data_IF_305649586123
#
_entry.id   IF_305649586123
#
_cell.length_a   1.000
_cell.length_b   1.000
_cell.length_c   1.000
_cell.angle_alpha   90.00
_cell.angle_beta   90.00
_cell.angle_gamma   90.00
#
_symmetry.space_group_name_H-M   'P 1'
#
loop_
_entity.id
_entity.type
_entity.pdbx_description
1 polymer ?
#
# COMPACT_ATOMS: atom_id res chain seq x y z
N UNK A 1 -13.29 15.65 26.80
CA UNK A 1 -13.73 13.86 26.60
C UNK A 1 -12.16 13.06 26.32
N UNK A 2 -12.05 13.46 25.01
CA UNK A 2 -10.90 12.42 24.31
C UNK A 2 -9.66 12.47 25.16
N UNK A 3 -9.53 13.54 26.15
CA UNK A 3 -7.96 14.05 26.53
C UNK A 3 -7.54 12.95 27.80
N UNK A 4 -9.30 13.04 28.65
CA UNK A 4 -9.09 12.13 29.72
C UNK A 4 -9.18 10.55 29.47
N UNK A 5 -9.75 9.96 28.32
CA UNK A 5 -9.98 8.90 27.60
C UNK A 5 -8.09 8.15 26.95
N UNK A 6 -7.41 9.61 26.89
CA UNK A 6 -5.85 9.52 26.06
C UNK A 6 -5.41 9.13 27.65
N UNK A 7 -5.34 9.60 28.61
CA UNK A 7 -4.89 9.85 29.83
C UNK A 7 -5.14 8.36 30.55
N UNK A 8 -6.19 7.98 30.10
CA UNK A 8 -6.40 6.88 30.80
C UNK A 8 -6.11 5.57 30.32
N UNK A 9 -6.02 5.79 28.81
CA UNK A 9 -5.20 4.58 28.29
C UNK A 9 -3.58 4.60 28.67
N UNK A 10 -2.79 5.48 28.74
CA UNK A 10 -1.87 5.68 29.30
C UNK A 10 -1.20 5.18 30.35
N UNK A 11 -2.31 5.76 31.40
CA UNK A 11 -2.05 5.27 33.05
C UNK A 11 -2.32 3.35 32.87
N UNK A 12 -3.33 2.68 32.09
CA UNK A 12 -3.20 1.29 31.34
C UNK A 12 -2.14 1.13 30.81
N UNK A 13 -1.38 1.75 29.92
CA UNK A 13 0.04 0.67 29.67
C UNK A 13 1.57 1.09 30.19
N UNK A 14 0.87 2.31 31.14
CA UNK A 14 2.45 2.21 31.87
C UNK A 14 1.69 1.17 33.31
N UNK A 15 1.07 1.06 33.69
CA UNK A 15 0.80 0.02 34.85
C UNK A 15 0.70 -1.32 34.18
N UNK A 16 0.39 -1.82 32.83
CA UNK A 16 1.19 -2.73 32.09
C UNK A 16 2.39 -3.01 31.21
N UNK A 17 2.96 -2.01 31.89
CA UNK A 17 4.65 -2.00 31.45
C UNK A 17 5.32 -1.60 30.25
N UNK A 18 4.37 -1.32 29.31
CA UNK A 18 4.40 -1.20 28.16
C UNK A 18 4.97 0.33 27.60
N UNK A 19 4.46 1.00 28.75
CA UNK A 19 5.41 2.32 28.51
C UNK A 19 6.56 2.58 29.60
N UNK A 20 7.68 3.22 29.20
CA UNK A 20 8.37 3.05 30.42
C UNK A 20 7.86 4.77 31.26
N UNK A 21 8.45 4.78 32.53
CA UNK A 21 7.80 6.14 33.43
C UNK A 21 8.67 7.55 32.87
N UNK A 22 9.68 7.42 32.33
CA UNK A 22 9.81 8.18 31.19
C UNK A 22 9.56 8.06 29.71
N UNK A 23 8.39 8.88 29.31
CA UNK A 23 7.54 8.89 28.27
C UNK A 23 8.20 9.55 27.45
N UNK A 24 9.66 11.05 27.26
CA UNK A 24 9.77 11.49 26.85
C UNK A 24 10.22 11.32 24.96
N UNK A 25 10.67 9.69 25.15
CA UNK A 25 10.68 9.15 23.81
C UNK A 25 10.00 8.63 23.03
N UNK A 26 8.99 8.25 23.91
CA UNK A 26 7.65 7.23 23.42
C UNK A 26 7.07 7.88 22.16
N UNK A 27 7.03 9.50 21.96
CA UNK A 27 6.42 10.04 21.13
C UNK A 27 7.47 10.32 19.84
N UNK A 28 8.43 9.60 19.36
CA UNK A 28 9.53 9.91 18.48
C UNK A 28 9.01 10.04 17.28
N UNK A 29 8.35 9.25 16.66
CA UNK A 29 7.88 8.89 16.04
C UNK A 29 6.25 9.38 15.51
N UNK A 30 5.47 9.81 16.02
CA UNK A 30 4.41 10.90 16.11
C UNK A 30 4.27 11.84 15.19
N UNK A 31 4.99 12.38 14.46
CA UNK A 31 4.51 13.23 13.05
C UNK A 31 5.05 11.91 11.76
N UNK A 32 5.23 10.59 11.75
CA UNK A 32 5.53 10.19 10.74
C UNK A 32 4.63 9.61 10.05
N UNK A 33 4.38 10.42 9.19
CA UNK A 33 2.64 9.62 8.09
C UNK A 33 2.44 8.11 8.03
N UNK A 34 3.59 7.49 7.22
CA UNK A 34 3.51 6.34 7.14
C UNK A 34 3.77 5.41 8.47
N UNK A 35 4.07 5.32 9.72
CA UNK A 35 4.42 4.73 10.42
C UNK A 35 2.60 4.88 11.26
N UNK A 36 2.51 5.88 11.19
CA UNK A 36 1.07 6.89 11.27
C UNK A 36 0.01 5.33 10.92
N UNK A 37 0.16 5.60 9.91
CA UNK A 37 -0.66 4.79 9.00
C UNK A 37 -1.06 3.39 9.04
N UNK A 38 0.35 2.80 9.53
CA UNK A 38 0.77 1.11 10.00
C UNK A 38 0.19 1.42 11.71
N UNK A 39 -0.37 2.25 12.51
CA UNK A 39 -0.83 1.99 13.62
C UNK A 39 -1.73 1.98 13.36
N UNK A 40 -2.52 2.61 12.61
CA UNK A 40 -4.02 2.78 12.37
C UNK A 40 -4.16 1.59 11.96
N UNK A 41 -3.58 1.02 10.48
CA UNK A 41 -3.84 -0.18 9.77
C UNK A 41 -3.89 -1.88 11.11
N UNK A 42 -3.41 -1.61 12.00
CA UNK A 42 -2.95 -2.52 12.92
C UNK A 42 -4.24 -2.37 14.02
N UNK A 43 -5.24 -1.22 14.36
CA UNK A 43 -6.17 -1.56 15.01
C UNK A 43 -7.15 -1.56 13.96
N UNK A 44 -7.22 -0.99 12.25
CA UNK A 44 -8.78 -1.22 12.48
C UNK A 44 -8.63 -2.30 11.22
N UNK A 45 -7.39 -3.04 10.69
CA UNK A 45 -7.61 -4.28 10.02
C UNK A 45 -8.31 -5.29 10.67
N UNK A 46 -9.60 -6.25 9.46
CA UNK A 46 -9.49 -5.96 7.94
C UNK A 46 -10.41 -5.13 7.53
N UNK A 47 -10.81 -3.62 8.72
CA UNK A 47 -11.33 -2.63 7.56
C UNK A 47 -10.89 -2.43 6.72
N UNK A 48 -11.07 -2.86 5.57
CA UNK A 48 -9.88 -2.85 4.59
C UNK A 48 -10.71 -2.19 3.19
N UNK A 49 -10.32 -1.48 2.26
CA UNK A 49 -11.34 -1.35 1.00
C UNK A 49 -10.32 -0.52 -0.16
N UNK A 50 -10.55 -0.90 -1.44
CA UNK A 50 -10.00 -0.43 -2.53
C UNK A 50 -10.60 0.72 -3.30
N UNK A 51 -10.47 1.61 -3.42
CA UNK A 51 -11.14 2.80 -3.88
C UNK A 51 -11.47 2.53 -5.52
N UNK A 52 -12.29 2.60 -5.90
CA UNK A 52 -12.47 2.56 -7.27
C UNK A 52 -12.44 4.38 -8.12
N UNK A 53 -11.83 3.89 -9.73
CA UNK A 53 -11.93 4.91 -10.15
C UNK A 53 -13.10 5.50 -10.81
N UNK A 54 -13.43 6.97 -10.13
CA UNK A 54 -14.87 7.53 -10.78
C UNK A 54 -15.27 7.34 -12.29
N UNK A 55 -16.09 6.82 -12.02
CA UNK A 55 -16.89 6.48 -12.97
C UNK A 55 -18.41 7.53 -13.68
N UNK A 56 -18.09 8.16 -14.69
CA UNK A 56 -19.06 9.32 -14.89
C UNK A 56 -19.37 10.41 -14.05
N UNK A 57 -18.62 10.79 -13.04
CA UNK A 57 -18.60 12.25 -12.34
C UNK A 57 -19.47 11.34 -10.88
N UNK A 58 -19.86 10.49 -10.68
CA UNK A 58 -21.03 10.37 -9.78
C UNK A 58 -20.65 8.96 -8.54
N UNK A 59 -19.92 9.88 -7.73
CA UNK A 59 -19.92 9.07 -6.41
C UNK A 59 -18.32 8.10 -6.01
N UNK A 60 -17.52 8.40 -5.21
CA UNK A 60 -16.42 7.96 -4.65
C UNK A 60 -17.39 6.07 -4.14
N UNK A 61 -16.73 5.29 -4.48
CA UNK A 61 -16.95 3.88 -4.61
C UNK A 61 -16.08 3.13 -3.69
N UNK A 62 -16.00 2.51 -2.65
CA UNK A 62 -15.14 1.10 -2.22
C UNK A 62 -15.53 0.20 -2.27
N UNK A 63 -14.81 -0.42 -3.08
CA UNK A 63 -14.47 -2.15 -2.74
C UNK A 63 -13.77 -2.58 -1.89
N UNK A 64 -15.30 -3.68 -0.99
CA UNK A 64 -14.65 -4.09 0.26
C UNK A 64 -13.70 -5.68 -0.36
N UNK A 65 -13.41 -6.50 0.73
CA UNK A 65 -12.98 -7.58 0.25
C UNK A 65 -14.15 -8.75 0.14
N UNK A 66 -15.74 -8.41 0.43
CA UNK A 66 -16.48 -9.13 -0.20
C UNK A 66 -17.08 -8.89 -1.10
N UNK A 67 -16.52 -7.55 -1.75
CA UNK A 67 -16.92 -7.39 -3.62
C UNK A 67 -17.90 -6.29 -3.48
N UNK A 68 -18.25 -5.90 -1.80
CA UNK A 68 -19.39 -5.03 -1.59
C UNK A 68 -19.04 -3.53 -2.08
N UNK A 69 -19.64 -2.68 -2.74
CA UNK A 69 -19.45 -1.25 -3.26
C UNK A 69 -20.30 -0.63 -2.14
N UNK A 70 -19.32 0.18 -1.73
CA UNK A 70 -19.81 0.93 -0.48
C UNK A 70 -19.55 2.54 -0.82
N UNK A 71 -19.97 3.48 -0.82
CA UNK A 71 -20.14 4.97 -0.96
C UNK A 71 -19.47 5.53 0.10
N UNK A 72 -18.45 6.41 -0.31
CA UNK A 72 -17.89 7.61 0.51
C UNK A 72 -19.17 8.32 1.02
N UNK A 73 -19.19 8.48 2.14
CA UNK A 73 -20.18 9.96 3.16
C UNK A 73 -19.47 11.58 2.53
N UNK A 74 -20.67 12.17 2.43
CA UNK A 74 -19.81 13.56 2.12
C UNK A 74 -19.09 14.42 2.90
N UNK A 75 -19.39 14.06 3.83
CA UNK A 75 -18.85 14.48 5.19
C UNK A 75 -17.19 13.66 5.46
N UNK A 76 -17.07 12.74 4.83
CA UNK A 76 -15.69 12.29 4.93
C UNK A 76 -14.62 12.73 4.22
N UNK A 77 -13.87 13.90 4.78
CA UNK A 77 -12.49 14.51 4.17
C UNK A 77 -11.74 13.87 2.87
N UNK A 78 -11.75 12.20 2.66
CA UNK A 78 -11.38 11.65 1.25
C UNK A 78 -12.42 11.69 0.06
N UNK A 79 -13.85 12.22 0.82
CA UNK A 79 -14.66 12.29 -0.24
C UNK A 79 -14.18 13.90 -1.37
N UNK A 80 -13.60 14.63 -0.84
CA UNK A 80 -13.24 15.76 -1.42
C UNK A 80 -11.87 15.83 -1.84
N UNK A 81 -10.93 14.96 -1.67
CA UNK A 81 -9.42 15.15 -2.16
C UNK A 81 -10.09 13.88 -3.40
N UNK A 82 -11.04 13.49 -4.01
CA UNK A 82 -10.97 12.31 -4.52
C UNK A 82 -11.20 12.75 -6.30
N UNK A 83 -11.24 14.41 -6.21
CA UNK A 83 -11.52 15.22 -7.56
C UNK A 83 -10.22 15.41 -7.71
N UNK A 84 -9.43 15.15 -6.88
CA UNK A 84 -7.76 15.43 -7.56
C UNK A 84 -7.84 13.89 -8.37
N UNK A 85 -7.22 13.58 -9.62
CA UNK A 85 -7.22 12.36 -10.25
C UNK A 85 -5.56 11.07 -9.67
N UNK A 86 -6.28 10.72 -8.58
CA UNK A 86 -5.38 9.48 -8.24
C UNK A 86 -5.24 8.60 -9.94
N UNK A 87 -3.76 8.57 -9.77
CA UNK A 87 -3.53 7.87 -10.93
C UNK A 87 -3.64 6.40 -10.68
N UNK A 88 -3.53 5.77 -9.67
CA UNK A 88 -3.93 4.35 -8.64
C UNK A 88 -5.02 4.14 -8.61
N UNK A 89 -5.82 3.10 -7.91
CA UNK A 89 -6.50 2.68 -7.10
C UNK A 89 -5.95 2.92 -5.80
N UNK A 90 -6.18 3.59 -5.06
CA UNK A 90 -5.57 4.06 -3.75
C UNK A 90 -6.18 2.74 -2.32
N UNK A 91 -6.23 2.52 -1.67
CA UNK A 91 -6.15 1.62 -0.73
C UNK A 91 -6.95 2.54 0.48
N UNK A 92 -7.80 2.17 1.52
CA UNK A 92 -8.37 2.64 2.53
C UNK A 92 -8.47 1.95 3.53
N UNK A 93 -8.28 2.38 4.89
CA UNK A 93 -8.97 1.63 6.04
C UNK A 93 -9.63 2.71 6.52
N UNK A 94 -11.09 2.29 7.43
CA UNK A 94 -11.94 2.60 7.69
C UNK A 94 -12.60 1.82 8.81
N UNK A 95 -13.55 2.70 9.70
CA UNK A 95 -13.51 2.44 10.98
C UNK A 95 -14.79 1.87 11.21
N UNK A 96 -16.22 1.99 10.09
CA UNK A 96 -17.58 0.91 10.42
C UNK A 96 -17.86 1.44 8.81
N UNK A 97 -18.79 0.21 7.87
CA UNK A 97 -19.65 0.46 7.23
C UNK A 97 -21.28 0.68 8.09
N UNK A 98 -21.95 1.78 7.46
CA UNK A 98 -22.82 2.24 8.19
C UNK A 98 -23.98 2.43 7.29
N UNK A 99 -25.36 2.23 7.69
CA UNK A 99 -26.38 2.59 6.60
C UNK A 99 -26.97 3.90 6.90
N UNK A 100 -27.42 4.70 5.68
CA UNK A 100 -28.17 5.56 6.25
C UNK A 100 -29.00 6.22 4.84
N UNK A 101 -29.87 7.22 4.64
CA UNK A 101 -30.98 7.50 3.64
C UNK A 101 -30.19 6.93 2.22
N UNK A 102 -28.88 7.72 1.61
CA UNK A 102 -28.26 7.09 0.43
C UNK A 102 -28.03 5.76 0.12
N UNK A 103 -28.14 4.68 1.43
CA UNK A 103 -27.65 3.41 1.40
C UNK A 103 -26.15 2.90 2.09
N UNK A 104 -25.63 2.02 1.93
CA UNK A 104 -24.25 1.82 2.85
C UNK A 104 -23.05 2.64 2.50
N UNK A 105 -22.37 3.50 3.40
CA UNK A 105 -21.61 4.48 3.26
C UNK A 105 -20.32 4.22 4.09
N UNK A 106 -19.28 4.68 3.74
CA UNK A 106 -18.44 4.71 5.00
C UNK A 106 -18.20 6.30 5.63
N UNK A 107 -17.94 6.71 6.61
CA UNK A 107 -17.41 8.16 6.91
C UNK A 107 -16.36 8.44 7.49
N UNK A 108 -15.68 7.52 8.62
CA UNK A 108 -14.37 7.97 8.90
C UNK A 108 -13.41 6.83 8.07
N UNK A 109 -12.54 7.05 7.39
CA UNK A 109 -11.64 6.34 6.78
C UNK A 109 -10.14 7.25 6.07
N UNK A 110 -9.06 6.74 5.90
CA UNK A 110 -7.87 7.48 5.39
C UNK A 110 -7.27 6.49 4.67
N UNK A 111 -6.18 7.14 3.61
CA UNK A 111 -5.92 6.71 2.91
C UNK A 111 -4.38 5.65 3.09
N UNK A 112 -4.09 4.47 2.83
CA UNK A 112 -3.14 4.09 3.15
C UNK A 112 -2.30 3.12 2.07
N UNK A 113 -0.93 3.10 2.55
CA UNK A 113 0.03 2.47 1.61
C UNK A 113 -0.07 0.48 1.96
N UNK A 114 0.12 -0.28 0.86
CA UNK A 114 0.34 -1.45 0.75
C UNK A 114 1.41 -2.57 2.18
N UNK A 115 2.19 -1.31 1.86
CA UNK A 115 3.60 -2.03 3.13
C UNK A 115 2.92 -2.51 4.63
N UNK A 116 2.07 -1.64 5.01
CA UNK A 116 1.43 -1.51 6.56
C UNK A 116 0.19 -3.33 6.36
N UNK A 117 -0.60 -3.72 4.93
CA UNK A 117 -1.22 -4.59 5.21
C UNK A 117 -0.06 -6.11 5.11
N UNK A 118 0.90 -5.44 3.90
CA UNK A 118 1.77 -6.52 4.04
C UNK A 118 2.32 -7.19 5.31
N UNK A 119 2.44 -6.44 5.95
CA UNK A 119 3.63 -6.98 7.44
C UNK A 119 2.06 -7.05 8.19
N UNK A 120 1.24 -7.03 8.44
CA UNK A 120 0.10 -7.26 9.31
C UNK A 120 -0.96 -8.00 8.63
N UNK A 121 -1.08 -8.32 7.38
CA UNK A 121 -2.30 -9.21 6.95
C UNK A 121 -2.39 -10.30 7.57
N UNK A 122 -3.72 -11.44 7.74
CA UNK A 122 -3.42 -12.86 8.06
C UNK A 122 -2.69 -13.57 7.13
N UNK A 123 -3.28 -13.62 5.68
CA UNK A 123 -2.37 -14.41 5.07
C UNK A 123 -2.08 -13.79 3.76
N UNK A 124 -0.92 -13.97 3.49
CA UNK A 124 -0.15 -13.59 2.16
C UNK A 124 0.44 -14.80 1.30
N UNK A 125 -0.04 -15.33 -0.13
CA UNK A 125 0.47 -16.25 -1.14
C UNK A 125 1.03 -15.30 -2.29
N UNK A 126 2.16 -15.69 -2.55
CA UNK A 126 3.14 -15.71 -3.75
C UNK A 126 2.26 -16.25 -4.83
N UNK A 127 1.96 -15.43 -6.11
CA UNK A 127 2.09 -16.09 -7.75
C UNK A 127 2.96 -15.48 -8.37
N UNK A 128 2.99 -15.98 -9.73
CA UNK A 128 3.80 -15.61 -11.10
C UNK A 128 3.09 -14.47 -11.46
N UNK A 129 3.62 -13.29 -11.31
CA UNK A 129 2.91 -12.20 -12.74
C UNK A 129 2.27 -12.22 -13.73
N UNK A 130 2.77 -13.41 -14.38
CA UNK A 130 2.25 -13.40 -15.56
C UNK A 130 0.63 -14.24 -15.84
N UNK A 131 0.26 -14.76 -14.84
CA UNK A 131 -1.13 -15.25 -15.07
C UNK A 131 -1.70 -14.14 -15.79
N UNK A 132 -2.43 -14.01 -16.87
CA UNK A 132 -3.44 -13.08 -17.12
C UNK A 132 -4.68 -13.54 -16.68
N UNK A 133 -5.13 -12.70 -15.65
CA UNK A 133 -6.35 -12.83 -14.75
C UNK A 133 -7.43 -13.08 -16.01
N UNK A 134 -7.88 -14.22 -16.51
CA UNK A 134 -9.12 -15.05 -17.43
C UNK A 134 -10.29 -14.05 -16.77
N UNK A 135 -10.20 -12.58 -16.62
CA UNK A 135 -11.82 -11.91 -16.23
C UNK A 135 -12.61 -12.61 -16.94
N UNK A 136 -13.08 -13.36 -16.65
CA UNK A 136 -14.74 -14.08 -17.61
C UNK A 136 -15.60 -12.77 -18.34
N UNK A 137 -15.34 -12.86 -19.34
CA UNK A 137 -16.22 -11.99 -20.43
C UNK A 137 -17.59 -13.50 -20.47
N UNK A 138 -18.06 -13.29 -19.45
CA UNK A 138 -19.81 -14.04 -19.81
C UNK A 138 -20.30 -13.04 -21.02
N UNK A 139 -19.98 -13.33 -22.37
CA UNK A 139 -20.53 -12.88 -23.71
C UNK A 139 -20.64 -14.27 -23.83
N UNK A 140 -22.60 -14.42 -23.58
CA UNK A 140 -23.01 -15.83 -23.94
C UNK A 140 -23.16 -15.17 -25.77
N UNK A 141 -23.26 -16.57 -26.24
CA UNK A 141 -23.27 -16.51 -27.64
C UNK A 141 -23.00 -17.86 -27.95
N UNK A 142 -24.64 -18.74 -27.84
CA UNK A 142 -25.17 -20.00 -28.15
C UNK A 142 -24.79 -20.24 -29.42
N UNK A 143 -24.37 -21.44 -29.92
CA UNK A 143 -24.50 -22.39 -30.99
C UNK A 143 -23.64 -22.36 -32.03
N UNK A 144 -22.41 -23.06 -32.36
CA UNK A 144 -22.74 -24.69 -32.79
C UNK A 144 -21.66 -25.40 -33.30
N UNK A 145 -21.52 -26.83 -33.33
CA UNK A 145 -21.08 -27.76 -33.66
C UNK A 145 -19.17 -28.16 -33.20
N UNK A 146 -20.08 -29.56 -32.89
CA UNK A 146 -18.78 -30.33 -32.86
C UNK A 146 -17.37 -30.35 -34.11
N UNK A 147 -16.43 -30.40 -33.75
CA UNK A 147 -15.50 -31.17 -34.29
C UNK A 147 -14.34 -32.07 -33.90
N UNK A 148 -14.07 -32.73 -33.85
CA UNK A 148 -12.77 -33.64 -32.94
C UNK A 148 -11.06 -33.18 -33.52
N UNK A 149 -10.20 -33.59 -32.10
CA UNK A 149 -8.88 -33.33 -32.59
C UNK A 149 -8.17 -32.04 -31.52
N UNK A 150 -7.74 -32.79 -30.31
CA UNK A 150 -6.37 -32.53 -30.10
C UNK A 150 -6.01 -32.75 -28.33
N UNK A 151 -6.48 -33.63 -28.11
CA UNK A 151 -6.40 -33.78 -26.24
C UNK A 151 -4.99 -34.27 -26.00
N UNK A 152 -4.09 -33.33 -26.53
CA UNK A 152 -2.43 -33.40 -26.61
C UNK A 152 -1.85 -32.29 -25.65
N UNK A 153 -2.55 -31.22 -25.58
CA UNK A 153 -2.03 -29.65 -24.77
C UNK A 153 -2.65 -29.20 -23.58
N UNK A 154 -3.33 -30.21 -22.77
CA UNK A 154 -3.70 -30.07 -21.34
C UNK A 154 -2.98 -30.25 -20.91
N UNK A 155 -2.50 -31.59 -20.70
CA UNK A 155 -1.29 -31.67 -19.82
C UNK A 155 0.30 -30.85 -19.94
N UNK A 156 0.02 -30.96 -21.01
CA UNK A 156 1.49 -29.63 -21.31
C UNK A 156 1.19 -28.82 -20.84
N UNK A 157 0.32 -27.80 -20.65
CA UNK A 157 -0.32 -26.27 -19.85
C UNK A 157 -0.21 -26.58 -18.41
N UNK A 158 -0.72 -27.65 -18.23
CA UNK A 158 -0.35 -28.08 -16.46
C UNK A 158 1.05 -28.22 -16.38
N UNK A 159 1.69 -29.14 -16.94
CA UNK A 159 2.93 -29.24 -16.45
C UNK A 159 4.17 -27.77 -16.11
N UNK A 160 3.60 -27.07 -17.59
CA UNK A 160 4.56 -25.79 -17.80
C UNK A 160 4.12 -24.58 -16.58
N UNK A 161 2.45 -24.62 -16.18
CA UNK A 161 2.34 -23.94 -14.77
C UNK A 161 3.09 -24.69 -13.44
N UNK A 162 2.72 -25.87 -13.36
CA UNK A 162 3.79 -26.31 -12.10
C UNK A 162 5.67 -26.10 -12.53
N UNK A 163 6.12 -26.46 -13.49
CA UNK A 163 7.41 -25.59 -13.57
C UNK A 163 7.42 -24.13 -13.78
N UNK A 164 6.56 -23.51 -13.82
CA UNK A 164 6.90 -22.02 -13.59
C UNK A 164 6.24 -21.39 -11.96
N UNK A 165 5.12 -22.28 -11.30
CA UNK A 165 5.50 -22.16 -10.24
C UNK A 165 6.28 -22.41 -9.13
N UNK A 166 7.22 -23.48 -9.61
CA UNK A 166 8.25 -23.93 -8.92
C UNK A 166 9.69 -22.99 -8.70
N UNK A 167 9.32 -22.06 -9.97
CA UNK A 167 10.44 -21.00 -10.55
C UNK A 167 10.21 -19.48 -10.08
N UNK A 168 8.90 -19.25 -9.27
CA UNK A 168 8.67 -18.22 -8.88
C UNK A 168 9.90 -17.72 -8.29
N UNK A 169 10.21 -17.85 -6.85
CA UNK A 169 11.13 -17.34 -6.25
C UNK A 169 12.57 -17.92 -6.34
N UNK A 170 12.75 -18.78 -7.71
CA UNK A 170 14.26 -19.02 -8.15
C UNK A 170 15.32 -18.08 -8.43
N UNK A 171 14.86 -16.56 -8.76
CA UNK A 171 15.83 -14.99 -8.45
C UNK A 171 14.79 -14.34 -8.36
N UNK A 172 15.90 -13.53 -7.55
CA UNK A 172 15.58 -12.01 -6.65
C UNK A 172 14.87 -10.72 -7.36
N UNK A 173 14.77 -11.25 -8.98
CA UNK A 173 14.80 -10.21 -9.60
C UNK A 173 13.02 -10.28 -10.57
N UNK A 174 12.71 -11.76 -10.20
CA UNK A 174 11.78 -12.27 -10.92
C UNK A 174 10.24 -11.34 -10.28
N UNK A 175 9.68 -11.10 -10.83
CA UNK A 175 8.15 -10.32 -10.94
C UNK A 175 6.84 -11.36 -10.49
N UNK A 176 6.75 -10.96 -9.41
CA UNK A 176 5.46 -11.85 -8.31
C UNK A 176 4.39 -11.03 -8.40
N UNK A 177 3.28 -11.18 -7.73
CA UNK A 177 2.16 -11.09 -7.37
C UNK A 177 2.00 -11.40 -6.01
N UNK A 178 1.94 -10.73 -5.13
CA UNK A 178 1.05 -10.77 -3.59
C UNK A 178 -0.03 -10.51 -3.48
N UNK A 179 -0.79 -11.86 -3.24
CA UNK A 179 -2.43 -11.58 -2.87
C UNK A 179 -2.25 -11.73 -1.32
N UNK A 180 -3.22 -10.67 -0.58
CA UNK A 180 -3.41 -10.50 1.02
C UNK A 180 -4.77 -10.78 0.72
N UNK A 181 -5.37 -11.79 2.13
CA UNK A 181 -6.21 -12.48 2.18
C UNK A 181 -7.02 -12.56 1.11
N UNK A 182 -6.34 -13.32 -0.35
CA UNK A 182 -7.13 -13.66 -0.82
C UNK A 182 -8.06 -13.03 -2.08
N UNK A 183 -7.68 -11.49 -1.59
CA UNK A 183 -8.26 -10.64 -2.59
C UNK A 183 -7.85 -8.91 -3.34
N UNK A 184 -6.93 -9.08 -2.24
CA UNK A 184 -5.52 -7.69 -2.35
C UNK A 184 -4.44 -7.77 -3.22
N UNK A 185 -4.20 -8.22 -4.62
CA UNK A 185 -2.92 -8.20 -5.19
C UNK A 185 -1.97 -7.04 -5.13
N UNK A 186 -0.79 -7.14 -5.61
CA UNK A 186 -0.03 -6.26 -5.28
C UNK A 186 1.36 -6.59 -6.35
N UNK A 187 1.69 -6.18 -7.04
CA UNK A 187 2.85 -6.66 -7.75
C UNK A 187 4.28 -5.92 -7.39
N UNK A 188 5.27 -7.06 -7.03
CA UNK A 188 6.53 -7.10 -6.41
C UNK A 188 7.54 -8.06 -6.79
N UNK A 189 8.76 -8.08 -6.20
CA UNK A 189 9.64 -8.55 -6.56
C UNK A 189 9.93 -9.81 -5.75
N UNK A 190 10.65 -11.21 -5.84
CA UNK A 190 10.94 -12.22 -5.49
C UNK A 190 11.65 -11.92 -4.02
N UNK A 191 12.05 -10.83 -4.12
CA UNK A 191 13.43 -10.46 -3.08
C UNK A 191 12.60 -9.58 -2.07
N UNK A 192 12.05 -8.73 -2.34
CA UNK A 192 10.73 -7.87 -1.82
C UNK A 192 9.65 -8.48 -1.05
N UNK A 193 9.55 -9.40 -1.55
CA UNK A 193 8.55 -9.96 -0.54
C UNK A 193 8.80 -11.60 0.11
N UNK A 194 9.96 -11.65 -0.07
CA UNK A 194 10.93 -12.77 1.13
C UNK A 194 11.48 -12.11 2.00
N UNK A 195 12.23 -10.61 1.50
CA UNK A 195 12.53 -9.57 3.01
C UNK A 195 10.90 -9.58 3.67
N UNK A 196 9.88 -8.88 3.42
CA UNK A 196 8.54 -9.12 3.98
C UNK A 196 8.07 -10.11 4.66
N UNK A 197 8.18 -11.39 4.19
CA UNK A 197 8.37 -12.67 5.15
C UNK A 197 9.00 -12.88 6.22
N UNK A 198 10.10 -12.23 6.01
CA UNK A 198 11.21 -12.41 7.09
C UNK A 198 10.96 -11.13 8.11
N UNK A 199 10.40 -9.91 7.89
CA UNK A 199 9.97 -8.99 9.05
C UNK A 199 8.03 -9.17 9.14
N UNK A 200 7.70 -9.72 8.82
CA UNK A 200 6.60 -10.49 9.49
C UNK A 200 6.98 -11.69 10.63
N UNK A 201 7.89 -12.32 10.25
CA UNK A 201 8.14 -13.71 11.08
C UNK A 201 8.72 -12.75 12.62
N UNK A 202 9.61 -12.11 12.13
CA UNK A 202 10.43 -10.53 13.43
C UNK A 202 9.14 -9.98 13.99
N UNK A 203 8.36 -9.18 13.50
CA UNK A 203 7.14 -8.62 14.17
C UNK A 203 6.89 -9.49 15.26
N UNK A 204 6.17 -10.78 14.40
CA UNK A 204 5.26 -11.90 15.70
C UNK A 204 6.48 -12.13 16.64
N UNK A 205 7.63 -12.62 16.45
CA UNK A 205 8.37 -12.64 17.75
C UNK A 205 8.77 -11.46 18.37
N UNK A 206 8.98 -10.54 18.06
CA UNK A 206 9.04 -8.94 18.45
C UNK A 206 7.46 -8.87 19.14
N UNK A 207 6.29 -8.79 19.09
CA UNK A 207 5.26 -8.65 19.72
C UNK A 207 5.24 -9.47 20.66
N UNK A 208 5.22 -10.88 20.45
CA UNK A 208 5.47 -12.18 21.14
C UNK A 208 6.23 -11.85 22.60
N UNK A 209 7.65 -11.38 22.48
CA UNK A 209 8.48 -11.09 23.77
C UNK A 209 7.67 -9.87 24.15
N UNK A 210 7.39 -8.70 23.80
CA UNK A 210 6.64 -7.67 24.24
C UNK A 210 5.42 -8.18 25.15
N UNK A 211 4.43 -8.98 24.80
CA UNK A 211 3.67 -9.40 25.65
C UNK A 211 3.32 -10.54 26.55
N UNK A 212 4.79 -11.17 26.57
CA UNK A 212 5.57 -11.61 27.74
C UNK A 212 6.36 -11.20 28.50
N UNK A 213 6.96 -10.58 28.17
CA UNK A 213 8.19 -9.48 28.96
C UNK A 213 7.31 -7.95 28.50
N UNK A 214 6.62 -7.35 28.86
CA UNK A 214 6.56 -5.71 28.44
C UNK A 214 7.25 -4.88 29.01
N UNK A 215 8.03 -5.30 29.98
CA UNK A 215 9.29 -4.24 30.80
C UNK A 215 10.54 -4.22 30.59
N UNK A 216 10.71 -5.53 29.41
CA UNK A 216 12.02 -5.70 29.11
C UNK A 216 12.02 -5.31 27.80
N UNK A 217 13.55 -4.59 27.64
CA UNK A 217 13.89 -4.21 25.79
C UNK A 217 13.87 -5.48 25.16
N UNK A 218 13.54 -4.68 23.84
CA UNK A 218 13.71 -6.10 23.14
C UNK A 218 14.86 -6.73 22.84
N UNK A 219 15.20 -7.76 22.58
CA UNK A 219 16.01 -8.04 21.94
C UNK A 219 16.75 -7.40 20.73
N UNK A 220 18.37 -7.29 20.51
CA UNK A 220 18.93 -6.34 19.58
C UNK A 220 18.32 -6.73 18.19
N UNK A 221 18.21 -7.67 18.28
CA UNK A 221 18.19 -7.98 16.40
C UNK A 221 16.72 -8.18 16.12
N UNK A 222 15.28 -8.11 17.22
CA UNK A 222 14.16 -7.61 17.00
C UNK A 222 14.44 -6.03 17.01
N UNK A 223 15.09 -5.44 17.66
CA UNK A 223 14.97 -4.16 18.22
C UNK A 223 14.92 -3.58 16.56
N UNK A 224 16.02 -4.08 15.92
CA UNK A 224 16.93 -3.57 14.48
C UNK A 224 15.98 -4.21 13.41
N UNK A 225 15.17 -4.88 13.44
CA UNK A 225 13.75 -5.43 12.80
C UNK A 225 13.16 -4.32 12.64
N UNK A 226 12.70 -3.94 14.10
CA UNK A 226 11.50 -2.72 14.16
C UNK A 226 11.88 -1.90 13.53
N UNK A 227 13.12 -1.42 13.80
CA UNK A 227 13.74 -0.11 12.91
C UNK A 227 13.41 -0.17 11.38
N UNK A 228 14.26 -1.57 11.57
CA UNK A 228 13.76 -1.03 9.72
C UNK A 228 12.55 -1.58 8.93
N UNK A 229 11.55 -1.57 9.94
CA UNK A 229 10.25 -1.93 9.53
C UNK A 229 9.74 -0.48 9.82
N UNK A 230 10.07 0.40 10.29
CA UNK A 230 9.43 2.00 10.64
C UNK A 230 10.27 2.87 9.63
N UNK A 231 11.66 2.33 9.65
CA UNK A 231 12.57 3.24 8.04
C UNK A 231 11.47 2.58 6.84
N UNK A 232 11.29 1.72 6.34
CA UNK A 232 10.39 1.24 5.45
C UNK A 232 8.85 1.82 5.40
N UNK A 233 8.64 1.48 6.22
CA UNK A 233 6.72 2.65 6.68
C UNK A 233 6.81 3.93 6.46
N UNK A 234 8.19 4.75 6.90
CA UNK A 234 8.53 5.96 6.50
C UNK A 234 8.39 6.04 4.93
N UNK A 235 8.38 5.51 4.44
CA UNK A 235 8.76 5.71 2.95
C UNK A 235 7.39 5.03 1.97
N UNK A 236 6.37 4.32 2.86
CA UNK A 236 5.14 3.88 2.42
C UNK A 236 4.17 5.03 2.50
N UNK A 237 3.91 6.02 3.61
CA UNK A 237 3.01 7.37 4.26
C UNK A 237 3.19 8.06 2.36
N UNK A 238 4.25 7.69 1.88
CA UNK A 238 4.72 9.02 0.20
C UNK A 238 3.96 8.43 -0.61
N UNK A 239 3.47 6.74 -1.09
CA UNK A 239 2.90 5.89 -1.82
C UNK A 239 1.67 6.16 -1.75
N UNK A 240 0.60 6.61 -3.10
CA UNK A 240 -0.82 6.90 -3.20
C UNK A 240 -1.17 8.36 -3.05
N UNK A 241 -0.76 9.12 -2.27
CA UNK A 241 -1.30 10.68 -2.43
C UNK A 241 -0.20 11.20 -3.83
N UNK A 242 -0.53 11.54 -4.52
CA UNK A 242 -0.12 12.56 -5.83
C UNK A 242 -0.35 13.55 -4.85
N UNK A 243 1.00 14.42 -4.30
CA UNK A 243 0.87 15.86 -3.57
C UNK A 243 0.72 16.44 -5.27
N UNK A 244 0.40 17.46 -4.71
CA UNK A 244 -0.45 18.22 -5.64
C UNK A 244 1.72 19.07 -6.05
N UNK A 245 1.87 18.30 -7.58
CA UNK A 245 3.08 19.21 -7.72
C UNK A 245 2.82 20.35 -7.89
N UNK A 246 3.82 21.25 -6.58
CA UNK A 246 4.10 22.49 -6.15
C UNK A 246 4.07 23.27 -7.73
N UNK A 247 3.09 24.10 -7.88
CA UNK A 247 3.35 24.96 -9.46
C UNK A 247 4.49 25.52 -9.22
N UNK A 248 5.36 25.24 -9.93
CA UNK A 248 7.38 25.74 -9.93
C UNK A 248 7.14 27.76 -10.03
N UNK A 249 6.23 27.88 -10.18
CA UNK A 249 6.25 29.58 -9.53
C UNK A 249 6.04 29.80 -8.63
N UNK A 250 5.99 29.00 -7.46
CA UNK A 250 6.18 29.01 -5.80
C UNK A 250 7.66 29.11 -5.71
N UNK A 251 8.55 28.92 -6.03
CA UNK A 251 9.90 28.92 -6.15
C UNK A 251 10.34 30.24 -6.68
N UNK A 252 10.08 30.51 -8.28
CA UNK A 252 9.87 31.90 -9.07
C UNK A 252 9.42 33.20 -7.84
N UNK A 253 8.33 32.71 -7.02
CA UNK A 253 7.88 33.67 -5.83
C UNK A 253 8.79 33.86 -4.82
N UNK A 254 9.11 32.72 -4.35
CA UNK A 254 10.53 33.24 -3.49
C UNK A 254 11.86 33.66 -3.91
N UNK A 255 11.98 33.18 -4.86
CA UNK A 255 13.27 33.74 -5.81
C UNK A 255 13.14 35.33 -5.89
N UNK A 256 12.05 36.01 -6.09
CA UNK A 256 11.73 37.22 -6.37
C UNK A 256 11.58 38.06 -5.09
N UNK A 257 11.18 37.19 -4.10
CA UNK A 257 11.29 37.86 -2.18
C UNK A 257 12.71 38.32 -2.00
N UNK A 258 13.77 37.15 -2.52
CA UNK A 258 15.27 37.50 -2.23
C UNK A 258 16.02 38.09 -2.50
N UNK A 259 15.90 38.96 -3.84
CA UNK A 259 16.45 39.71 -4.76
C UNK A 259 16.21 41.09 -3.67
N UNK A 260 17.28 41.07 -2.57
CA UNK A 260 17.98 42.33 -2.11
C UNK A 260 19.26 41.96 -1.86
N UNK A 261 20.23 42.85 -3.05
CA UNK A 261 21.69 42.93 -2.52
C UNK A 261 22.67 41.88 -2.96
N UNK A 262 23.40 42.83 -3.28
CA UNK A 262 24.63 42.35 -4.43
C UNK A 262 25.72 41.78 -2.83
N UNK A 263 26.56 39.94 -3.31
CA UNK A 263 28.23 40.29 -2.97
C UNK A 263 28.48 38.81 -3.37
N UNK A 264 30.02 39.07 -4.32
CA UNK A 264 30.79 38.27 -5.13
C UNK A 264 31.10 36.67 -4.06
N UNK A 265 30.99 36.09 -3.92
CA UNK A 265 32.42 34.87 -4.56
C UNK A 265 32.02 33.49 -4.40
N UNK A 266 32.63 32.79 -5.53
CA UNK A 266 32.73 31.65 -5.87
C UNK A 266 32.81 30.62 -4.65
N UNK A 267 32.23 28.97 -4.69
CA UNK A 267 33.43 27.96 -4.66
C UNK A 267 32.44 26.82 -5.19
N UNK A 268 33.11 26.17 -6.11
CA UNK A 268 32.20 24.98 -6.67
C UNK A 268 32.20 23.78 -5.28
N UNK A 269 30.94 23.07 -5.22
CA UNK A 269 30.65 22.14 -4.59
C UNK A 269 29.92 21.11 -5.06
N UNK A 270 30.33 19.78 -5.44
CA UNK A 270 30.55 18.48 -6.52
C UNK A 270 28.72 17.92 -5.94
N UNK A 271 28.03 18.17 -7.12
CA UNK A 271 26.61 17.19 -6.61
C UNK A 271 27.38 15.55 -6.65
N UNK A 272 26.59 15.31 -5.19
CA UNK A 272 26.95 13.64 -5.16
C UNK A 272 25.57 12.99 -5.51
N UNK A 273 25.82 12.05 -6.44
CA UNK A 273 24.53 11.46 -7.42
C UNK A 273 23.53 9.97 -6.13
N UNK A 274 22.63 10.26 -6.33
CA UNK A 274 22.06 9.94 -4.95
C UNK A 274 21.49 8.49 -5.80
N UNK A 275 21.48 7.04 -4.92
CA UNK A 275 21.33 5.97 -5.52
C UNK A 275 19.93 5.92 -5.75
N UNK A 276 19.68 5.13 -7.27
CA UNK A 276 18.42 5.41 -8.07
C UNK A 276 17.18 3.80 -7.43
N UNK A 277 18.30 3.31 -6.30
CA UNK A 277 17.04 2.07 -6.07
C UNK A 277 15.76 1.57 -5.79
N UNK A 278 15.25 2.54 -5.47
CA UNK A 278 13.79 2.15 -4.85
C UNK A 278 12.73 2.44 -5.82
N UNK A 279 12.87 3.19 -7.13
CA UNK A 279 11.68 3.38 -8.10
C UNK A 279 11.45 2.11 -8.79
N UNK A 280 11.56 0.71 -8.27
CA UNK A 280 10.78 -0.48 -9.06
C UNK A 280 9.49 -0.80 -8.73
N UNK A 281 9.08 -0.13 -7.76
CA UNK A 281 7.00 -0.40 -7.59
C UNK A 281 6.57 0.85 -8.09
N UNK A 282 6.89 1.37 -9.39
CA UNK A 282 6.34 2.74 -9.97
C UNK A 282 5.99 2.47 -11.43
N UNK A 283 6.40 1.33 -12.22
CA UNK A 283 6.34 1.58 -13.07
C UNK A 283 4.83 0.45 -13.81
N UNK A 284 4.08 0.89 -14.03
CA UNK A 284 2.50 -0.14 -15.46
C UNK A 284 2.90 0.72 -16.84
N UNK A 285 2.77 -0.37 -17.69
CA UNK A 285 3.42 0.05 -19.11
C UNK A 285 1.75 0.87 -19.41
N UNK A 286 2.09 1.75 -20.27
CA UNK A 286 1.37 2.57 -21.06
C UNK A 286 1.20 1.36 -22.71
N UNK A 287 -0.16 0.59 -23.03
CA UNK A 287 -0.38 0.33 -24.02
C UNK A 287 -0.60 1.57 -24.46
N UNK A 288 0.28 2.26 -25.61
CA UNK A 288 0.09 2.76 -27.22
C UNK A 288 -0.50 2.04 -27.85
N UNK A 289 -1.82 1.77 -28.27
CA UNK A 289 -2.07 1.27 -30.01
C UNK A 289 -1.73 2.76 -30.69
N UNK A 290 -0.94 2.51 -31.36
CA UNK A 290 -0.94 3.23 -32.84
C UNK A 290 -1.27 2.18 -33.99
N UNK A 291 -2.50 1.46 -34.07
CA UNK A 291 -3.19 1.41 -35.58
C UNK A 291 -2.94 2.00 -36.66
N UNK A 292 -1.57 1.96 -37.55
CA UNK A 292 -1.93 2.90 -38.55
C UNK A 292 -2.40 2.00 -39.84
N UNK A 293 -4.00 2.87 -40.03
CA UNK A 293 -4.58 2.75 -41.37
C UNK A 293 -3.90 3.33 -42.02
N UNK A 294 -3.58 2.40 -43.25
CA UNK A 294 -3.22 2.97 -45.00
C UNK A 294 -4.10 2.68 -45.58
N UNK A 295 -5.06 3.50 -46.28
CA UNK A 295 -5.56 2.79 -47.32
C UNK A 295 -4.74 3.27 -48.86
N UNK A 296 -4.62 2.23 -49.88
CA UNK A 296 -3.71 2.07 -50.74
C UNK A 296 -4.27 0.91 -51.47
#
# INVERSE_FOLDING_TARGET
MISRLRKQLETELRRNGFLPEDASRCSLNAQDPGILHAVLVAGLYPMVGRLLPPRNGKKSIVETASGDKVRLHPHSTLFKLLFAKFRLQPLIVFDEITRGDGGLHIRNCSVVGPLPLLLLAMEIVVAPANEKDDEGNESGSEDTDVNDSDEENTENRDMSNARRAENVMSSPDNAVKVIVDRWLSFESTALDVAQIYCLRERLSAAILYKVTHPRKVLPEHLGASLYAMACILSYDGISGISLPLEPVDSLSTMISAADIGRSNNGNKLVMNQHPKHYKSLMNHGKQQNSGSISRG
#
